data_IF_403731830715
#
_entry.id   IF_403731830715
#
_cell.length_a   1.000
_cell.length_b   1.000
_cell.length_c   1.000
_cell.angle_alpha   90.00
_cell.angle_beta   90.00
_cell.angle_gamma   90.00
#
_symmetry.space_group_name_H-M   'P 1'
#
loop_
_entity.id
_entity.type
_entity.pdbx_description
1 polymer ?
#
# COMPACT_ATOMS: atom_id res chain seq x y z
N UNK A 1 9.07 -11.46 -13.64
CA UNK A 1 8.72 -10.33 -13.55
C UNK A 1 9.60 -9.55 -14.89
N UNK A 2 9.64 -8.79 -14.97
CA UNK A 2 9.70 -7.86 -16.21
C UNK A 2 11.53 -7.58 -15.83
N UNK A 3 12.45 -7.35 -17.06
CA UNK A 3 13.65 -6.83 -16.46
C UNK A 3 13.71 -5.43 -15.83
N UNK A 4 13.00 -4.82 -16.71
CA UNK A 4 12.24 -3.57 -16.05
C UNK A 4 12.09 -3.40 -14.39
N UNK A 5 11.34 -4.17 -14.41
CA UNK A 5 10.77 -3.99 -12.81
C UNK A 5 12.07 -4.48 -11.84
N UNK A 6 12.48 -5.42 -12.45
CA UNK A 6 13.75 -6.25 -11.64
C UNK A 6 15.08 -4.79 -11.41
N UNK A 7 15.40 -3.91 -12.61
CA UNK A 7 16.36 -3.28 -12.69
C UNK A 7 15.46 -1.84 -11.34
N UNK A 8 13.88 -1.33 -11.67
CA UNK A 8 13.56 -0.20 -11.35
C UNK A 8 13.69 -0.91 -9.85
N UNK A 9 13.66 -2.02 -8.63
CA UNK A 9 13.40 -2.64 -7.98
C UNK A 9 14.89 -2.19 -6.98
N UNK A 10 15.93 -2.79 -7.88
CA UNK A 10 17.47 -2.24 -7.53
C UNK A 10 18.18 -0.96 -7.46
N UNK A 11 17.48 -0.42 -8.26
CA UNK A 11 17.90 1.21 -8.29
C UNK A 11 16.90 1.90 -7.04
N UNK A 12 15.87 1.78 -7.28
CA UNK A 12 15.43 2.20 -5.55
C UNK A 12 15.83 1.61 -4.63
N UNK A 13 16.11 0.60 -4.63
CA UNK A 13 16.48 -0.13 -3.28
C UNK A 13 18.08 0.49 -3.01
N UNK A 14 18.66 0.87 -3.91
CA UNK A 14 19.80 1.28 -3.61
C UNK A 14 20.16 3.06 -3.51
N UNK A 15 19.38 3.50 -3.59
CA UNK A 15 19.15 4.68 -3.38
C UNK A 15 18.22 4.66 -1.92
N UNK A 16 17.54 3.80 -1.38
CA UNK A 16 16.96 3.58 -0.12
C UNK A 16 15.62 4.39 -0.23
N UNK A 17 14.94 4.39 -1.67
CA UNK A 17 13.93 4.82 -2.05
C UNK A 17 12.57 4.48 -1.38
N UNK A 18 12.87 2.74 -1.50
CA UNK A 18 11.77 1.45 -1.79
C UNK A 18 12.52 0.06 -0.93
N UNK A 19 11.83 -0.34 0.04
CA UNK A 19 12.06 -1.90 0.45
C UNK A 19 12.02 -2.47 -0.71
N UNK A 20 12.52 -2.99 -0.70
CA UNK A 20 12.22 -4.21 -2.15
C UNK A 20 11.75 -5.41 -1.60
N UNK A 21 11.77 -5.61 -0.72
CA UNK A 21 11.36 -6.91 0.10
C UNK A 21 9.80 -6.62 0.54
N UNK A 22 9.45 -5.14 0.76
CA UNK A 22 7.71 -5.27 0.90
C UNK A 22 7.58 -5.40 -0.78
N UNK A 23 7.96 -5.10 -2.24
CA UNK A 23 7.30 -5.51 -3.19
C UNK A 23 7.41 -6.83 -3.23
N UNK A 24 8.33 -7.82 -2.82
CA UNK A 24 8.71 -9.18 -3.28
C UNK A 24 7.77 -9.71 -2.30
N UNK A 25 7.49 -9.65 -1.15
CA UNK A 25 6.25 -10.50 -0.37
C UNK A 25 4.48 -10.19 -1.09
N UNK A 26 4.12 -9.07 -1.36
CA UNK A 26 3.05 -9.04 -2.81
C UNK A 26 3.26 -10.00 -3.95
N UNK A 27 4.47 -10.05 -4.06
CA UNK A 27 4.83 -10.82 -5.49
C UNK A 27 4.16 -12.31 -5.02
N UNK A 28 5.17 -12.91 -3.86
CA UNK A 28 4.80 -14.01 -2.84
C UNK A 28 3.68 -14.62 -2.63
N UNK A 29 3.13 -13.40 -2.48
CA UNK A 29 1.46 -13.44 -1.77
C UNK A 29 0.23 -13.53 -3.38
N UNK A 30 0.47 -12.89 -4.22
CA UNK A 30 -0.03 -13.45 -5.47
C UNK A 30 0.41 -14.45 -6.27
N UNK A 31 1.69 -14.81 -5.85
CA UNK A 31 2.10 -16.38 -6.39
C UNK A 31 1.58 -17.39 -6.03
N UNK A 32 0.93 -17.13 -4.41
CA UNK A 32 0.73 -18.20 -3.47
C UNK A 32 1.97 -19.24 -2.95
N UNK A 33 2.97 -18.65 -2.75
CA UNK A 33 4.11 -19.36 -2.57
C UNK A 33 3.90 -19.85 -1.06
N UNK A 34 4.23 -20.72 -0.28
CA UNK A 34 3.83 -21.64 0.50
C UNK A 34 4.87 -20.96 1.86
N UNK A 35 5.86 -19.74 1.55
CA UNK A 35 6.14 -18.98 2.22
C UNK A 35 6.16 -17.64 2.40
N UNK A 36 4.56 -17.30 1.93
CA UNK A 36 4.15 -16.12 2.32
C UNK A 36 3.40 -16.11 3.01
N UNK A 37 3.19 -14.73 3.12
CA UNK A 37 2.95 -14.02 4.40
C UNK A 37 1.48 -13.01 4.38
N UNK A 38 0.45 -13.00 5.27
CA UNK A 38 -0.49 -11.54 4.84
C UNK A 38 0.41 -10.68 5.42
N UNK A 39 0.37 -9.67 4.08
CA UNK A 39 0.84 -8.54 4.94
C UNK A 39 -0.08 -7.28 4.58
N UNK A 40 -1.47 -7.57 5.02
CA UNK A 40 -2.53 -6.32 5.09
C UNK A 40 -2.75 -5.86 4.37
N UNK A 41 -1.75 -5.79 2.94
CA UNK A 41 -2.28 -4.85 1.93
C UNK A 41 -3.50 -4.87 1.37
N UNK A 42 -4.57 -4.06 0.95
CA UNK A 42 -5.84 -4.17 -0.05
C UNK A 42 -5.34 -5.18 -1.21
N UNK A 43 -6.28 -6.19 -1.16
CA UNK A 43 -6.48 -6.93 -2.40
C UNK A 43 -5.85 -6.56 -4.08
N UNK A 44 -5.74 -7.16 -4.37
CA UNK A 44 -5.36 -7.25 -6.05
C UNK A 44 -6.50 -6.72 -6.80
N UNK A 45 -6.78 -5.77 -7.57
CA UNK A 45 -7.47 -5.16 -8.45
C UNK A 45 -7.26 -4.90 -9.83
N UNK A 46 -7.95 -4.89 -10.69
CA UNK A 46 -7.82 -4.60 -11.99
C UNK A 46 -7.99 -2.98 -11.64
N UNK A 47 -7.05 -2.20 -12.53
CA UNK A 47 -7.88 -1.11 -13.20
C UNK A 47 -9.03 -0.73 -13.75
N UNK A 48 -9.26 0.56 -13.74
CA UNK A 48 -10.64 1.01 -14.62
C UNK A 48 -10.26 2.00 -15.06
N UNK A 49 -11.42 2.17 -16.19
CA UNK A 49 -11.04 2.99 -17.85
C UNK A 49 -10.34 2.08 -18.97
N UNK A 50 -10.55 3.22 -19.94
CA UNK A 50 -9.68 2.45 -21.55
C UNK A 50 -8.64 2.07 -21.65
N UNK A 51 -7.67 2.90 -20.85
CA UNK A 51 -6.05 3.27 -21.10
C UNK A 51 -5.74 1.97 -20.44
N UNK A 52 -5.76 1.93 -18.75
CA UNK A 52 -5.35 0.52 -18.19
C UNK A 52 -6.21 -0.32 -17.69
N UNK A 53 -7.69 -0.43 -17.91
CA UNK A 53 -8.14 -1.20 -17.32
C UNK A 53 -7.70 -2.95 -18.05
N UNK A 54 -6.97 -3.35 -18.55
CA UNK A 54 -6.67 -4.37 -18.87
C UNK A 54 -5.31 -5.11 -18.23
N UNK A 55 -4.51 -3.91 -17.10
CA UNK A 55 -4.02 -3.86 -16.20
C UNK A 55 -4.47 -4.74 -14.88
N UNK A 56 -3.73 -5.39 -14.10
CA UNK A 56 -4.26 -5.68 -12.44
C UNK A 56 -3.09 -4.79 -11.79
N UNK A 57 -3.31 -4.26 -10.24
CA UNK A 57 -2.30 -3.43 -9.66
C UNK A 57 -3.02 -3.62 -8.41
N UNK A 58 -1.78 -4.18 -7.11
CA UNK A 58 -1.59 -4.49 -5.86
C UNK A 58 -0.63 -3.79 -5.36
N UNK A 59 -1.40 -3.20 -4.17
CA UNK A 59 -0.46 -2.41 -3.11
C UNK A 59 0.59 -3.29 -2.73
N UNK A 60 1.91 -2.51 -2.58
CA UNK A 60 2.63 -2.84 -1.46
C UNK A 60 2.90 -1.51 -0.21
N UNK A 61 3.55 -2.14 0.67
CA UNK A 61 3.42 -1.14 1.80
C UNK A 61 4.48 -0.85 2.63
N UNK A 62 5.36 0.47 1.79
CA UNK A 62 6.61 0.89 2.93
C UNK A 62 6.23 1.77 3.95
N UNK A 63 7.16 1.77 4.89
CA UNK A 63 7.30 2.60 5.97
C UNK A 63 6.87 4.17 5.71
N UNK A 64 7.23 4.76 4.33
CA UNK A 64 7.32 5.90 3.85
C UNK A 64 5.41 6.41 3.65
N UNK A 65 4.75 5.18 3.79
CA UNK A 65 3.67 5.28 3.55
C UNK A 65 2.25 5.23 4.70
N UNK A 66 3.19 5.43 5.98
CA UNK A 66 2.46 5.36 7.25
C UNK A 66 1.73 6.20 7.46
N UNK A 67 2.20 7.84 7.15
CA UNK A 67 1.32 8.87 6.77
C UNK A 67 -0.01 8.99 6.58
N UNK A 68 -0.18 8.48 4.97
CA UNK A 68 -1.45 8.23 4.48
C UNK A 68 -2.24 7.48 4.91
N UNK A 69 -1.81 5.95 5.57
CA UNK A 69 -2.69 5.21 6.34
C UNK A 69 -3.00 5.34 7.85
N UNK A 70 -2.54 6.83 8.01
CA UNK A 70 -2.83 7.25 9.62
C UNK A 70 -4.05 7.76 9.05
N UNK A 71 -3.74 9.22 7.91
CA UNK A 71 -4.44 9.93 7.51
C UNK A 71 -5.85 9.14 7.26
N UNK A 72 -5.51 8.59 6.20
CA UNK A 72 -6.55 6.97 6.16
C UNK A 72 -7.84 6.49 7.33
N UNK A 73 -6.87 6.41 7.81
CA UNK A 73 -7.63 5.61 9.34
C UNK A 73 -8.55 6.58 10.10
N UNK A 74 -8.14 7.73 10.50
CA UNK A 74 -8.73 9.03 11.51
C UNK A 74 -9.09 10.36 10.66
N UNK A 75 -9.41 10.53 9.29
CA UNK A 75 -9.15 11.91 8.64
C UNK A 75 -10.19 11.06 7.20
N UNK A 76 -9.95 9.96 6.90
CA UNK A 76 -10.71 9.72 5.67
C UNK A 76 -12.60 9.84 5.54
N UNK A 77 -13.03 10.22 4.80
CA UNK A 77 -14.50 10.41 4.75
C UNK A 77 -15.44 9.81 5.63
N UNK A 78 -15.25 8.14 5.66
CA UNK A 78 -15.81 7.38 6.54
C UNK A 78 -15.46 7.80 8.04
N UNK A 79 -14.34 7.98 8.40
CA UNK A 79 -13.54 7.96 9.57
C UNK A 79 -14.14 9.33 10.19
N UNK A 80 -14.61 10.13 9.35
CA UNK A 80 -14.81 11.61 9.93
C UNK A 80 -16.21 11.78 10.09
N UNK A 81 -17.06 11.08 9.22
CA UNK A 81 -18.38 11.12 9.04
C UNK A 81 -19.06 10.32 10.30
N UNK A 82 -18.48 9.16 10.46
CA UNK A 82 -18.25 8.74 12.39
C UNK A 82 -17.74 8.89 13.32
N UNK A 83 -16.60 9.95 13.18
CA UNK A 83 -16.30 10.62 14.65
C UNK A 83 -15.07 9.35 14.63
N UNK A 84 -14.42 8.94 14.40
CA UNK A 84 -13.70 7.31 14.64
C UNK A 84 -12.10 7.93 15.32
N UNK A 85 -11.86 9.17 15.65
CA UNK A 85 -11.06 9.83 16.30
C UNK A 85 -10.77 10.36 17.57
N UNK A 86 -12.27 10.47 17.07
CA UNK A 86 -12.82 11.20 18.48
C UNK A 86 -13.69 9.97 19.42
N UNK A 87 -14.03 9.37 19.08
CA UNK A 87 -14.15 8.06 20.01
C UNK A 87 -13.28 7.28 20.40
N UNK A 88 -11.83 7.24 19.77
CA UNK A 88 -10.37 6.29 20.06
C UNK A 88 -9.84 7.79 21.15
N UNK A 89 -9.86 8.73 20.55
CA UNK A 89 -9.34 9.71 21.94
C UNK A 89 -10.47 9.33 23.45
N UNK A 90 -11.30 9.66 22.90
CA UNK A 90 -12.35 9.28 24.32
C UNK A 90 -12.11 7.92 25.17
N UNK A 91 -11.63 7.25 24.06
CA UNK A 91 -11.61 5.50 24.70
C UNK A 91 -10.47 5.67 25.23
N UNK A 92 -9.08 6.49 25.09
CA UNK A 92 -7.92 6.75 25.63
C UNK A 92 -7.54 7.08 26.84
N UNK A 93 -8.78 8.35 26.86
CA UNK A 93 -8.64 9.74 28.24
C UNK A 93 -8.74 9.12 28.87
N UNK A 94 -10.51 8.67 29.12
CA UNK A 94 -10.93 7.65 29.99
C UNK A 94 -10.40 6.51 31.10
N UNK A 95 -8.81 6.33 30.89
CA UNK A 95 -8.09 4.96 31.35
C UNK A 95 -7.58 5.76 32.84
N UNK A 96 -8.63 5.88 34.04
CA UNK A 96 -8.24 6.32 35.25
C UNK A 96 -7.16 5.82 36.04
N UNK A 97 -6.15 6.90 35.97
CA UNK A 97 -4.54 6.33 36.58
C UNK A 97 -4.46 7.37 37.51
N UNK A 98 -4.83 7.27 38.99
CA UNK A 98 -4.86 7.86 40.14
C UNK A 98 -3.52 8.15 40.09
N UNK A 99 -2.94 8.99 39.32
CA UNK A 99 -1.78 9.03 39.36
C UNK A 99 -1.26 10.64 40.40
N UNK A 100 -0.54 10.63 41.37
CA UNK A 100 -0.54 12.15 42.33
C UNK A 100 0.95 13.32 41.77
N UNK A 101 1.61 12.20 40.50
CA UNK A 101 2.58 13.24 39.77
C UNK A 101 1.50 13.86 38.55
N UNK A 102 1.54 14.38 38.57
CA UNK A 102 1.19 15.28 37.16
C UNK A 102 1.92 15.66 36.11
N UNK A 103 3.31 15.48 36.41
CA UNK A 103 4.11 15.36 34.80
C UNK A 103 4.03 13.89 34.44
N UNK A 104 4.22 13.15 34.96
CA UNK A 104 4.20 11.45 34.56
C UNK A 104 3.37 11.37 34.19
N UNK A 105 1.97 11.60 35.03
CA UNK A 105 0.44 11.30 34.22
C UNK A 105 0.32 11.62 33.02
N UNK A 106 0.65 13.09 32.62
CA UNK A 106 0.86 13.33 31.24
C UNK A 106 1.57 13.33 30.15
N UNK A 107 2.57 12.57 30.67
CA UNK A 107 3.66 11.93 29.84
C UNK A 107 3.07 10.44 29.67
N UNK A 108 2.26 9.38 30.62
CA UNK A 108 1.42 8.41 30.11
C UNK A 108 0.87 8.55 29.24
N UNK A 109 -0.36 9.62 29.54
CA UNK A 109 -1.54 9.95 28.63
C UNK A 109 -0.81 10.38 27.28
N UNK A 110 -0.07 11.31 27.32
CA UNK A 110 0.66 11.17 25.73
C UNK A 110 0.96 9.96 24.85
N UNK A 111 2.07 9.34 25.26
CA UNK A 111 2.65 7.82 24.77
C UNK A 111 1.60 7.19 24.43
N UNK A 112 0.46 7.01 25.42
CA UNK A 112 -1.11 6.22 25.30
C UNK A 112 -1.98 6.78 24.22
N UNK A 113 -1.72 8.26 23.93
CA UNK A 113 -2.81 8.52 22.39
C UNK A 113 -1.63 8.40 21.50
N UNK A 114 -0.11 8.94 21.46
CA UNK A 114 0.72 8.57 20.47
C UNK A 114 0.65 6.89 19.80
N UNK A 115 0.60 5.92 20.76
CA UNK A 115 0.54 4.49 20.36
C UNK A 115 -0.48 4.01 19.72
N UNK A 116 -2.02 4.48 20.44
CA UNK A 116 -3.33 4.14 20.21
C UNK A 116 -3.60 5.02 18.69
N UNK A 117 -2.94 5.75 18.52
CA UNK A 117 -3.20 6.88 17.00
C UNK A 117 -2.66 6.13 16.05
N UNK A 118 -0.91 6.02 16.49
CA UNK A 118 -0.01 5.54 15.27
C UNK A 118 -0.34 3.74 14.84
N UNK A 119 -0.01 3.66 16.07
CA UNK A 119 0.19 2.26 15.90
C UNK A 119 -1.09 1.43 15.79
N UNK A 120 -1.69 1.36 16.98
CA UNK A 120 -3.91 0.62 16.82
C UNK A 120 -3.96 1.57 15.80
N UNK A 121 -3.81 2.39 14.98
CA UNK A 121 -4.36 2.71 13.74
C UNK A 121 -3.84 2.52 12.57
N UNK A 122 -2.56 2.08 12.38
CA UNK A 122 -2.10 1.39 11.26
C UNK A 122 -2.69 -0.13 11.51
N UNK A 123 -2.44 -1.16 12.60
CA UNK A 123 -2.30 -2.25 12.97
C UNK A 123 -3.84 -2.51 12.33
N UNK A 124 -5.00 -1.37 13.09
CA UNK A 124 -6.40 -1.91 12.90
C UNK A 124 -6.84 -1.89 11.17
N UNK A 125 -5.96 -0.87 10.40
CA UNK A 125 -6.09 -0.97 8.78
C UNK A 125 -5.29 -2.49 8.36
N UNK A 126 -4.12 -3.15 8.75
CA UNK A 126 -3.29 -3.53 8.75
C UNK A 126 -3.83 -5.36 8.77
N UNK A 127 -4.72 -5.57 9.87
CA UNK A 127 -5.86 -6.76 10.34
C UNK A 127 -6.61 -6.53 9.62
N UNK A 128 -7.15 -5.78 8.91
CA UNK A 128 -8.60 -5.86 7.54
C UNK A 128 -8.22 -5.73 6.73
N UNK A 129 -7.00 -6.06 6.04
CA UNK A 129 -6.25 -6.35 4.64
C UNK A 129 -6.52 -4.43 4.04
N UNK A 130 -6.55 -3.79 4.75
CA UNK A 130 -6.63 -2.06 3.98
C UNK A 130 -5.45 -1.50 3.96
N UNK A 131 -4.23 -2.19 4.20
CA UNK A 131 -3.01 -0.81 4.33
C UNK A 131 -2.73 -0.37 2.82
N UNK A 132 -2.29 0.95 2.54
CA UNK A 132 -2.15 1.56 1.04
C UNK A 132 -0.89 1.44 1.42
N UNK A 133 -0.21 1.76 -0.15
CA UNK A 133 0.79 2.10 -0.22
C UNK A 133 0.66 2.62 -2.40
N UNK A 134 2.22 2.65 -2.92
CA UNK A 134 2.54 2.48 -4.15
C UNK A 134 1.69 1.44 -4.80
N UNK A 135 1.79 0.94 -6.34
CA UNK A 135 1.54 0.09 -7.09
C UNK A 135 2.01 -0.75 -7.42
N UNK A 136 2.21 -2.11 -7.64
CA UNK A 136 2.99 -3.40 -8.28
C UNK A 136 1.34 -3.32 -9.65
N UNK A 137 2.16 -2.92 -10.62
CA UNK A 137 1.79 -3.13 -11.69
C UNK A 137 1.70 -4.62 -12.73
N UNK A 138 0.43 -5.62 -13.05
CA UNK A 138 0.83 -6.57 -13.60
C UNK A 138 -0.38 -7.13 -14.72
N UNK A 139 -0.43 -8.33 -15.83
CA UNK A 139 -1.24 -8.56 -16.46
C UNK A 139 -1.15 -10.10 -16.23
N UNK A 140 -2.65 -10.40 -16.59
CA UNK A 140 -2.80 -11.45 -15.58
C UNK A 140 -2.59 -12.35 -17.60
N UNK A 141 -2.01 -13.77 -17.88
CA UNK A 141 -2.13 -14.17 -18.89
C UNK A 141 -1.93 -15.90 -19.00
N UNK A 142 -3.09 -16.46 -19.58
CA UNK A 142 -2.66 -18.03 -19.81
C UNK A 142 -2.41 -18.56 -17.96
N UNK A 143 -3.27 -17.41 -16.81
CA UNK A 143 -3.70 -17.93 -15.53
C UNK A 143 -2.13 -17.80 -14.79
N UNK A 144 -1.23 -16.74 -15.40
CA UNK A 144 0.08 -16.82 -14.87
C UNK A 144 0.21 -15.28 -14.58
N UNK A 145 0.82 -14.97 -13.62
CA UNK A 145 1.09 -12.81 -13.65
C UNK A 145 2.63 -12.69 -14.30
N UNK A 146 2.21 -11.44 -14.92
CA UNK A 146 3.45 -10.96 -15.53
C UNK A 146 3.80 -9.37 -14.80
N UNK A 147 4.71 -9.23 -14.02
CA UNK A 147 4.83 -8.07 -13.42
C UNK A 147 5.39 -7.28 -14.16
N UNK A 148 4.89 -5.91 -14.71
CA UNK A 148 5.28 -4.99 -15.18
C UNK A 148 5.99 -4.16 -15.16
N UNK A 149 5.76 -3.17 -14.01
CA UNK A 149 6.20 -2.18 -13.27
C UNK A 149 5.72 -1.60 -11.94
N UNK A 150 6.21 -0.97 -11.15
CA UNK A 150 5.85 -0.30 -10.08
C UNK A 150 5.15 1.43 -10.61
N UNK A 151 4.06 1.97 -9.88
CA UNK A 151 3.77 2.91 -10.38
C UNK A 151 3.24 3.89 -8.97
N UNK A 152 3.53 5.28 -8.65
CA UNK A 152 2.73 5.63 -7.08
C UNK A 152 1.35 6.62 -7.99
N UNK A 153 0.77 6.85 -6.91
CA UNK A 153 -0.62 7.71 -7.21
C UNK A 153 -0.57 9.16 -7.99
N UNK A 154 0.39 9.41 -8.36
CA UNK A 154 0.62 10.88 -9.42
C UNK A 154 0.54 10.35 -10.65
N UNK A 155 0.96 9.33 -10.89
CA UNK A 155 1.72 8.58 -12.12
C UNK A 155 -0.17 7.98 -12.60
N UNK A 156 -0.63 7.70 -11.64
CA UNK A 156 -2.55 8.22 -12.45
C UNK A 156 -2.87 9.13 -12.80
N UNK A 157 -2.85 9.88 -12.36
CA UNK A 157 -3.11 11.54 -12.44
C UNK A 157 -3.01 11.90 -14.39
N UNK A 158 -1.64 10.52 -14.91
CA UNK A 158 -1.67 10.77 -16.54
C UNK A 158 -1.78 9.16 -17.34
N UNK A 159 -2.93 8.59 -16.80
CA UNK A 159 -3.02 7.09 -17.42
C UNK A 159 -1.92 6.90 -18.54
N UNK A 160 -2.45 7.90 -19.51
CA UNK A 160 -1.84 7.49 -20.86
C UNK A 160 -0.42 7.40 -21.03
N UNK A 161 0.37 8.49 -20.53
CA UNK A 161 1.69 8.65 -19.93
C UNK A 161 2.48 7.27 -19.29
N UNK A 162 1.53 6.34 -18.28
CA UNK A 162 2.00 5.34 -17.51
C UNK A 162 1.68 3.95 -18.16
N UNK A 163 1.16 4.31 -19.21
CA UNK A 163 0.37 3.33 -20.51
C UNK A 163 1.57 3.17 -21.43
N UNK A 164 2.24 4.35 -21.67
CA UNK A 164 3.28 4.42 -23.25
C UNK A 164 4.40 4.34 -22.38
N UNK A 165 4.74 4.86 -20.92
CA UNK A 165 5.92 3.86 -20.06
C UNK A 165 5.75 2.91 -20.09
N UNK A 166 5.14 1.83 -19.89
CA UNK A 166 4.39 0.13 -19.54
C UNK A 166 4.93 -0.35 -21.13
N UNK A 167 4.60 0.04 -22.12
CA UNK A 167 4.87 -0.52 -23.14
C UNK A 167 5.69 -0.07 -23.80
N UNK A 168 6.38 0.66 -23.69
CA UNK A 168 7.97 1.26 -23.93
C UNK A 168 9.31 0.36 -23.71
N UNK A 169 8.39 0.35 -21.90
CA UNK A 169 9.60 -0.87 -21.22
C UNK A 169 9.21 -2.39 -21.15
N UNK A 170 8.43 -2.54 -21.46
CA UNK A 170 7.71 -4.27 -21.29
C UNK A 170 7.51 -4.73 -22.34
N UNK A 171 6.92 -4.06 -23.89
CA UNK A 171 5.98 -4.35 -24.80
C UNK A 171 6.88 -5.50 -25.37
N UNK A 172 8.11 -5.35 -25.60
CA UNK A 172 9.25 -6.28 -26.03
C UNK A 172 9.36 -7.57 -25.50
N UNK A 173 8.82 -7.68 -24.17
CA UNK A 173 9.38 -9.29 -23.38
C UNK A 173 7.69 -9.85 -22.97
N UNK A 174 6.50 -8.86 -23.28
CA UNK A 174 5.41 -9.41 -22.72
C UNK A 174 4.27 -8.36 -23.85
N UNK A 175 4.64 -8.97 -25.37
CA UNK A 175 4.14 -8.46 -26.42
C UNK A 175 2.43 -8.65 -26.31
N UNK A 176 1.86 -9.59 -25.57
CA UNK A 176 0.80 -9.98 -25.31
C UNK A 176 -0.32 -9.21 -24.52
N UNK A 177 0.46 -8.21 -23.71
CA UNK A 177 0.03 -7.50 -22.72
C UNK A 177 -0.29 -6.18 -23.13
N UNK A 178 0.32 -6.21 -24.55
CA UNK A 178 0.04 -4.66 -25.08
C UNK A 178 -0.77 -4.53 -26.43
N UNK A 179 -1.08 -6.16 -27.03
CA UNK A 179 -1.64 -6.35 -27.61
C UNK A 179 -3.08 -6.18 -27.92
N UNK A 180 -4.03 -5.58 -28.78
CA UNK A 180 -5.56 -6.10 -28.67
C UNK A 180 -5.90 -7.24 -28.41
N UNK A 181 -6.39 -7.89 -27.49
CA UNK A 181 -6.90 -8.99 -27.08
C UNK A 181 -8.31 -9.30 -29.00
N UNK A 182 -8.08 -10.32 -29.57
CA UNK A 182 -8.62 -10.29 -30.58
C UNK A 182 -10.08 -11.22 -30.26
#
# INVERSE_FOLDING_TARGET
>A
MSQCLALRLQYCSSLRTINKFSVLDEIALLEKLSTSRPTGTKAAEKFRGPILGRFWHKHYFDAKHLPQNILNKWFGDYAVKQGLLKMKLHEVLKSDEDDTDMEKYWEAKANRVAHALVYGGVEARRNRGALTGEWIIYYEHAGLNYYLDLADHKELEDQQKLFDRLMDECAWEYPFAFSSSD
#
